data_IF_836779354058
#
_entry.id   IF_836779354058
#
_cell.length_a   1.000
_cell.length_b   1.000
_cell.length_c   1.000
_cell.angle_alpha   90.00
_cell.angle_beta   90.00
_cell.angle_gamma   90.00
#
_symmetry.space_group_name_H-M   'P 1'
#
loop_
_entity.id
_entity.type
_entity.pdbx_description
1 polymer ?
#
# COMPACT_ATOMS: atom_id res chain seq x y z
N UNK A 1 4.57 10.00 12.01
CA UNK A 1 4.20 9.19 13.12
C UNK A 1 3.89 10.00 14.56
N UNK A 2 4.68 11.17 14.35
CA UNK A 2 4.56 12.35 15.47
C UNK A 2 3.32 12.43 15.85
N UNK A 3 2.15 12.79 14.41
CA UNK A 3 1.08 13.49 15.00
C UNK A 3 0.05 12.67 15.56
N UNK A 4 0.09 11.11 15.01
CA UNK A 4 -0.12 10.07 15.33
C UNK A 4 0.05 9.66 17.14
N UNK A 5 1.01 10.19 17.66
CA UNK A 5 1.21 9.90 18.76
C UNK A 5 0.79 10.76 19.78
N UNK A 6 0.93 12.09 19.20
CA UNK A 6 -0.38 13.45 19.56
C UNK A 6 -1.48 13.20 20.02
N UNK A 7 -2.05 12.62 18.67
CA UNK A 7 -3.51 11.80 18.68
C UNK A 7 -3.74 11.12 20.17
N UNK A 8 -3.08 9.99 19.56
CA UNK A 8 -2.96 8.72 20.89
C UNK A 8 -2.88 9.05 22.62
N UNK A 9 -1.98 9.90 22.76
CA UNK A 9 -2.31 10.29 24.14
C UNK A 9 -3.34 11.09 24.66
N UNK A 10 -4.41 11.40 23.81
CA UNK A 10 -5.46 12.29 23.81
C UNK A 10 -6.43 11.06 23.98
N UNK A 11 -6.47 10.11 23.42
CA UNK A 11 -8.22 9.33 23.00
C UNK A 11 -7.82 7.67 23.71
N UNK A 12 -8.85 7.53 24.04
CA UNK A 12 -8.96 6.12 24.70
C UNK A 12 -9.22 4.84 23.74
N UNK A 13 -9.72 5.34 22.39
CA UNK A 13 -10.23 3.92 21.06
C UNK A 13 -8.76 3.99 20.39
N UNK A 14 -8.96 3.24 19.72
CA UNK A 14 -7.74 2.74 18.52
C UNK A 14 -7.50 3.79 17.38
N UNK A 15 -6.25 3.81 17.65
CA UNK A 15 -5.83 4.91 16.68
C UNK A 15 -4.96 4.21 15.46
N UNK A 16 -5.38 4.30 14.25
CA UNK A 16 -5.30 3.64 13.01
C UNK A 16 -3.86 4.93 12.00
N UNK A 17 -2.72 4.64 11.60
CA UNK A 17 -2.21 5.68 11.11
C UNK A 17 -1.98 5.11 9.33
N UNK A 18 -1.86 6.09 8.84
CA UNK A 18 -1.59 5.93 7.16
C UNK A 18 0.06 6.31 7.00
N UNK A 19 0.59 5.91 6.53
CA UNK A 19 2.46 6.43 7.12
C UNK A 19 3.33 6.04 5.42
N UNK A 20 2.58 5.44 4.04
CA UNK A 20 3.50 5.12 3.09
C UNK A 20 4.11 3.76 3.56
N UNK A 21 3.77 2.96 4.81
CA UNK A 21 4.02 1.66 5.20
C UNK A 21 4.29 0.85 4.18
N UNK A 22 5.05 0.09 3.90
CA UNK A 22 5.86 -1.33 2.88
C UNK A 22 6.52 -1.96 3.61
N UNK A 23 7.24 -1.85 4.57
CA UNK A 23 7.98 -2.23 5.47
C UNK A 23 8.35 -2.97 6.60
N UNK A 24 7.63 -4.12 6.72
CA UNK A 24 7.19 -4.95 7.84
C UNK A 24 8.27 -4.44 9.37
N UNK A 25 9.30 -4.24 9.63
CA UNK A 25 10.02 -4.28 10.30
C UNK A 25 9.90 -2.74 10.90
N UNK A 26 9.47 -1.69 9.86
CA UNK A 26 9.05 -0.55 10.22
C UNK A 26 7.45 -0.26 10.92
N UNK A 27 6.45 -1.04 10.36
CA UNK A 27 4.98 -1.05 11.00
C UNK A 27 5.00 -2.01 12.25
N UNK A 28 5.76 -3.23 12.55
CA UNK A 28 6.64 -3.47 13.42
C UNK A 28 6.43 -2.31 15.01
N UNK A 29 7.82 -1.72 14.34
CA UNK A 29 8.27 -0.60 15.16
C UNK A 29 7.02 0.75 15.94
N UNK A 30 6.40 0.67 14.59
CA UNK A 30 5.33 1.80 14.62
C UNK A 30 4.34 1.60 15.57
N UNK A 31 3.70 0.20 15.78
CA UNK A 31 2.91 -0.53 16.83
C UNK A 31 3.68 -0.86 18.18
N UNK A 32 4.46 -1.31 18.25
CA UNK A 32 5.24 -1.63 19.55
C UNK A 32 5.55 -0.48 20.18
N UNK A 33 5.92 0.33 19.50
CA UNK A 33 6.15 1.76 20.28
C UNK A 33 5.45 2.57 20.64
N UNK A 34 3.71 1.94 20.10
CA UNK A 34 2.63 2.58 20.58
C UNK A 34 2.21 3.96 19.57
N UNK A 35 2.80 4.20 18.62
CA UNK A 35 2.54 5.25 18.14
C UNK A 35 1.25 5.49 16.93
N UNK A 36 0.38 4.24 17.20
CA UNK A 36 -0.82 3.54 16.50
C UNK A 36 -0.83 2.38 16.95
N UNK A 37 -2.30 1.90 17.11
CA UNK A 37 -2.77 0.63 17.46
C UNK A 37 -2.47 -0.50 16.22
N UNK A 38 -2.57 0.05 15.07
CA UNK A 38 -2.73 -0.33 13.75
C UNK A 38 -2.16 0.74 12.50
N UNK A 39 -1.95 0.12 11.21
CA UNK A 39 -1.29 1.03 10.23
C UNK A 39 -2.21 0.88 9.28
N UNK A 40 -2.94 1.61 8.26
CA UNK A 40 -3.68 1.48 7.29
C UNK A 40 -2.38 1.43 5.95
N UNK A 41 -2.85 1.04 4.69
CA UNK A 41 -1.96 0.79 3.83
C UNK A 41 -2.70 1.17 2.20
N UNK A 42 -2.61 2.00 1.97
CA UNK A 42 -2.99 1.99 0.22
C UNK A 42 -1.99 1.99 -0.52
N UNK A 43 -1.50 2.53 -1.11
CA UNK A 43 -0.37 2.74 -2.86
C UNK A 43 0.17 1.31 -2.25
N UNK A 44 0.77 1.16 -1.16
CA UNK A 44 1.96 0.01 -1.28
C UNK A 44 0.79 -1.64 -1.70
N UNK A 45 -0.09 -0.83 -1.23
CA UNK A 45 -1.08 -2.17 -1.54
C UNK A 45 -1.46 -2.45 -3.00
N UNK A 46 -1.63 -1.15 -3.52
CA UNK A 46 -2.02 -0.67 -5.16
C UNK A 46 -0.88 -1.76 -5.74
N UNK A 47 0.11 -1.15 -5.13
CA UNK A 47 1.24 -2.06 -5.94
C UNK A 47 1.98 -3.41 -5.73
N UNK A 48 1.64 -3.89 -4.56
CA UNK A 48 1.70 -5.28 -4.31
C UNK A 48 0.10 -5.78 -3.17
N UNK A 49 -0.56 -6.56 -4.00
CA UNK A 49 -1.61 -6.65 -3.39
C UNK A 49 -1.70 -8.08 -2.60
N UNK A 50 -0.93 -8.45 -2.81
CA UNK A 50 -0.30 -9.72 -1.30
C UNK A 50 0.96 -9.05 -0.26
N UNK A 51 0.93 -7.55 -0.23
CA UNK A 51 1.68 -7.39 0.59
C UNK A 51 1.91 -8.00 1.91
N UNK A 52 1.04 -8.02 2.45
CA UNK A 52 0.39 -8.89 3.88
C UNK A 52 1.33 -10.11 4.26
N UNK A 53 0.43 -11.04 2.70
CA UNK A 53 1.12 -12.46 2.89
C UNK A 53 2.64 -12.03 2.62
N UNK A 54 2.96 -11.65 1.94
CA UNK A 54 4.73 -10.92 1.86
C UNK A 54 5.54 -11.21 3.09
N UNK A 55 4.81 -10.40 4.41
CA UNK A 55 4.82 -10.14 5.65
C UNK A 55 4.74 -11.56 6.24
N UNK A 56 3.78 -11.89 6.18
CA UNK A 56 3.78 -13.07 6.83
C UNK A 56 4.61 -14.55 6.71
N UNK A 57 5.37 -14.27 5.59
CA UNK A 57 6.50 -15.21 5.08
C UNK A 57 7.48 -14.92 5.41
N UNK A 58 7.95 -13.89 6.88
CA UNK A 58 8.87 -13.31 7.15
C UNK A 58 9.72 -12.43 6.38
N UNK A 59 9.22 -12.09 4.83
CA UNK A 59 9.56 -11.19 4.32
C UNK A 59 9.59 -9.59 4.90
N UNK A 60 10.87 -8.81 4.76
CA UNK A 60 10.96 -7.59 5.50
C UNK A 60 10.08 -6.41 4.32
N UNK A 61 10.18 -6.84 3.00
CA UNK A 61 9.82 -6.12 1.99
C UNK A 61 9.29 -6.78 0.49
N UNK A 62 8.66 -5.98 -0.26
CA UNK A 62 8.11 -7.13 -1.68
C UNK A 62 9.84 -6.50 -2.59
N UNK A 63 9.95 -7.58 -3.45
CA UNK A 63 11.04 -7.42 -4.09
C UNK A 63 10.57 -6.15 -5.27
N UNK A 64 9.69 -5.66 -5.41
CA UNK A 64 9.40 -4.68 -6.15
C UNK A 64 8.40 -3.42 -5.33
N UNK A 65 9.33 -2.87 -4.65
CA UNK A 65 8.16 -1.52 -3.75
C UNK A 65 6.99 -0.66 -4.25
N UNK A 66 6.58 -0.34 -3.41
CA UNK A 66 5.64 1.27 -4.16
C UNK A 66 6.78 2.17 -4.41
N UNK A 67 7.27 2.74 -5.47
CA UNK A 67 8.18 4.00 -5.50
C UNK A 67 7.11 5.31 -5.06
N UNK A 68 6.38 5.52 -4.48
CA UNK A 68 5.14 6.64 -3.92
C UNK A 68 5.00 7.81 -4.57
N UNK A 69 5.40 7.40 -5.90
CA UNK A 69 5.41 8.65 -7.12
C UNK A 69 4.56 8.97 -7.33
N UNK A 70 2.86 8.78 -6.60
CA UNK A 70 1.44 8.76 -6.80
C UNK A 70 0.73 9.14 -7.93
N UNK A 71 1.56 8.57 -8.90
CA UNK A 71 0.78 8.11 -10.61
C UNK A 71 -0.61 7.87 -10.10
N UNK A 72 -0.88 6.74 -9.48
CA UNK A 72 -1.77 5.84 -8.65
C UNK A 72 -3.34 6.83 -8.47
N UNK A 73 -2.48 8.19 -7.75
CA UNK A 73 -3.77 9.25 -7.74
C UNK A 73 -3.92 10.13 -8.62
N UNK A 74 -3.10 10.09 -9.06
CA UNK A 74 -3.36 11.31 -10.71
C UNK A 74 -4.05 10.29 -11.67
N UNK A 75 -3.93 9.17 -11.74
CA UNK A 75 -4.70 8.61 -12.70
C UNK A 75 -6.19 7.84 -12.18
N UNK A 76 -6.42 8.12 -10.74
CA UNK A 76 -7.81 7.44 -10.23
C UNK A 76 -8.97 8.56 -10.85
N UNK A 77 -8.72 9.45 -11.28
CA UNK A 77 -9.68 10.61 -11.46
C UNK A 77 -10.29 10.67 -13.07
N UNK A 78 -9.47 9.36 -13.74
CA UNK A 78 -10.11 9.48 -15.35
C UNK A 78 -10.42 7.78 -15.58
N UNK A 79 -8.86 7.03 -14.91
CA UNK A 79 -8.66 5.36 -15.21
C UNK A 79 -8.70 4.77 -13.76
N UNK A 80 -8.89 3.54 -14.15
CA UNK A 80 -8.95 2.53 -13.12
C UNK A 80 -8.01 2.54 -11.80
N UNK A 81 -8.66 2.45 -10.57
CA UNK A 81 -7.62 2.44 -9.61
C UNK A 81 -6.36 1.50 -9.96
N UNK A 82 -4.98 1.37 -9.84
CA UNK A 82 -4.28 0.93 -10.44
C UNK A 82 -2.69 1.71 -9.87
N UNK A 83 -1.32 0.57 -10.43
CA UNK A 83 -0.27 1.46 -10.17
C UNK A 83 0.60 1.46 -11.71
N UNK A 84 0.42 2.86 -11.65
CA UNK A 84 1.00 3.19 -13.25
C UNK A 84 2.16 3.70 -13.09
N UNK A 85 3.27 3.21 -12.48
CA UNK A 85 4.76 3.50 -12.35
C UNK A 85 5.59 1.77 -13.64
N UNK A 86 5.74 2.35 -14.45
CA UNK A 86 5.92 1.47 -15.92
C UNK A 86 7.44 1.35 -15.19
N UNK A 87 8.24 1.77 -14.80
CA UNK A 87 9.58 0.95 -14.21
C UNK A 87 9.40 -0.66 -13.08
N UNK A 88 8.21 -0.46 -12.58
CA UNK A 88 7.65 -1.52 -11.85
C UNK A 88 7.36 -2.48 -12.47
N UNK A 89 6.95 -2.29 -13.82
CA UNK A 89 6.93 -3.24 -15.10
C UNK A 89 8.04 -3.35 -15.92
N UNK A 90 9.02 -3.96 -15.41
CA UNK A 90 10.41 -3.84 -15.99
C UNK A 90 10.73 -2.67 -17.81
N UNK A 91 9.82 -1.23 -17.26
CA UNK A 91 10.34 -0.45 -19.05
C UNK A 91 8.64 -1.16 -19.83
N UNK A 92 7.52 -2.32 -19.23
CA UNK A 92 6.46 -2.62 -19.93
C UNK A 92 5.32 -2.10 -19.68
N UNK A 93 5.17 -1.22 -20.35
CA UNK A 93 4.03 -0.74 -20.31
C UNK A 93 2.59 -1.27 -20.71
N UNK A 94 2.54 -2.42 -21.30
CA UNK A 94 1.46 -2.85 -21.97
C UNK A 94 0.94 -3.96 -20.46
N UNK A 95 2.54 -3.94 -20.31
CA UNK A 95 1.90 -5.54 -18.75
C UNK A 95 1.51 -4.15 -17.95
N UNK A 96 1.73 -3.20 -17.53
CA UNK A 96 1.46 -2.31 -16.44
C UNK A 96 -0.18 -2.07 -16.54
N UNK A 97 -0.67 -1.94 -18.37
CA UNK A 97 -2.15 -1.79 -18.40
C UNK A 97 -2.65 -2.89 -18.31
N UNK A 98 -2.54 -3.87 -18.69
CA UNK A 98 -3.12 -5.34 -18.18
C UNK A 98 -3.01 -5.51 -16.72
N UNK A 99 -2.57 -5.06 -16.28
CA UNK A 99 -2.57 -5.56 -14.31
C UNK A 99 -3.62 -4.25 -14.07
N UNK A 100 -3.39 -3.02 -14.62
CA UNK A 100 -3.98 -1.97 -14.24
C UNK A 100 -5.98 -2.24 -14.25
N UNK A 101 -6.26 -2.79 -15.86
CA UNK A 101 -7.44 -3.47 -16.39
C UNK A 101 -7.52 -4.46 -15.62
N UNK A 102 -6.90 -5.31 -15.01
CA UNK A 102 -7.39 -6.75 -14.19
C UNK A 102 -8.74 -6.72 -13.20
N UNK A 103 -8.83 -5.24 -12.84
CA UNK A 103 -9.84 -4.84 -11.88
C UNK A 103 -10.98 -5.31 -12.87
N UNK A 104 -11.40 -4.98 -14.02
CA UNK A 104 -12.87 -5.41 -14.79
C UNK A 104 -12.78 -6.89 -14.61
N UNK A 105 -11.86 -8.05 -14.26
CA UNK A 105 -12.17 -9.25 -14.41
C UNK A 105 -11.81 -10.37 -13.39
N UNK A 106 -12.26 -11.90 -12.80
CA UNK A 106 -13.36 -12.12 -13.81
C UNK A 106 -15.10 -10.92 -13.43
N UNK A 107 -15.65 -11.14 -14.90
CA UNK A 107 -16.66 -10.34 -14.38
C UNK A 107 -17.75 -11.13 -13.82
N UNK A 108 -19.11 -10.58 -12.88
CA UNK A 108 -19.69 -10.90 -12.05
C UNK A 108 -20.90 -12.25 -12.78
N UNK A 109 -20.54 -12.15 -14.34
CA UNK A 109 -21.34 -12.31 -15.27
C UNK A 109 -20.61 -13.68 -16.58
N UNK A 110 -20.14 -13.91 -15.20
CA UNK A 110 -19.23 -15.43 -16.33
C UNK A 110 -19.85 -16.59 -15.76
#
# INVERSE_FOLDING_TARGET
LEDSRAIKKQVQIPVLCTGGFQTASFIRQAIDSKACDGVSIARALVANNDLVKIFAQGKDRPDKPCTHCNKCLANVIENPLGCYEVSRYDGDYEAMIREVMSVFSPTGFE
#
